data_IF_156437994032
#
_entry.id   IF_156437994032
#
_cell.length_a   1.000
_cell.length_b   1.000
_cell.length_c   1.000
_cell.angle_alpha   90.00
_cell.angle_beta   90.00
_cell.angle_gamma   90.00
#
_symmetry.space_group_name_H-M   'P 1'
#
loop_
_entity.id
_entity.type
_entity.pdbx_description
1 polymer ?
#
# COMPACT_ATOMS: atom_id res chain seq x y z
N UNK A 1 5.13 32.78 -26.77
CA UNK A 1 4.55 32.58 -25.91
C UNK A 1 5.02 31.41 -24.55
N UNK A 2 5.39 32.11 -23.40
CA UNK A 2 5.73 31.69 -22.07
C UNK A 2 4.19 30.89 -22.10
N UNK A 3 5.36 29.29 -21.65
CA UNK A 3 3.88 28.58 -20.68
C UNK A 3 4.11 28.61 -19.23
N UNK A 4 3.22 29.44 -18.34
CA UNK A 4 3.23 29.21 -17.41
C UNK A 4 2.75 27.85 -16.69
N UNK A 5 3.96 27.39 -16.14
CA UNK A 5 4.05 26.21 -15.35
C UNK A 5 3.32 26.73 -13.95
N UNK A 6 2.77 25.89 -13.55
CA UNK A 6 1.98 26.17 -12.11
C UNK A 6 3.15 25.48 -11.32
N UNK A 7 3.52 26.75 -10.95
CA UNK A 7 4.86 26.21 -10.06
C UNK A 7 4.13 25.97 -8.13
N UNK A 8 3.44 25.37 -8.09
CA UNK A 8 2.77 24.12 -6.83
C UNK A 8 4.24 23.55 -6.27
N UNK A 9 3.91 23.39 -5.02
CA UNK A 9 4.83 22.64 -4.27
C UNK A 9 4.41 21.53 -4.21
N UNK A 10 5.23 20.20 -4.76
CA UNK A 10 4.64 18.92 -5.27
C UNK A 10 3.74 18.46 -3.98
N UNK A 11 2.24 17.62 -4.33
CA UNK A 11 1.63 16.96 -3.45
C UNK A 11 1.53 15.96 -2.98
N UNK A 12 2.70 15.75 -2.41
CA UNK A 12 3.34 14.37 -1.81
C UNK A 12 2.40 13.55 -0.30
N UNK A 13 1.70 14.57 0.10
CA UNK A 13 1.26 14.08 1.02
C UNK A 13 -0.40 14.85 1.04
N UNK A 14 -1.49 13.72 1.18
CA UNK A 14 -2.93 14.05 1.20
C UNK A 14 -4.26 14.23 1.94
N UNK A 15 -4.59 15.18 2.91
CA UNK A 15 -5.64 14.96 3.50
C UNK A 15 -7.01 14.96 3.36
N UNK A 16 -6.78 15.22 2.31
CA UNK A 16 -8.36 15.66 1.32
C UNK A 16 -9.39 14.16 0.71
N UNK A 17 -10.07 14.37 1.15
CA UNK A 17 -11.54 13.33 0.86
C UNK A 17 -11.17 12.84 -0.78
N UNK A 18 -10.75 14.41 -1.40
CA UNK A 18 -11.83 14.09 -2.65
C UNK A 18 -10.37 14.02 -4.13
N UNK A 19 -10.45 13.32 -4.74
CA UNK A 19 -9.14 12.63 -5.80
C UNK A 19 -9.51 14.23 -6.87
N UNK A 20 -8.13 14.55 -6.97
CA UNK A 20 -8.18 16.02 -8.16
C UNK A 20 -7.23 14.96 -9.09
N UNK A 21 -7.46 14.54 -10.21
CA UNK A 21 -6.83 14.02 -11.26
C UNK A 21 -6.44 14.97 -12.43
N UNK A 22 -4.97 15.47 -13.16
CA UNK A 22 -4.99 15.86 -14.16
C UNK A 22 -5.50 15.29 -15.61
N UNK A 23 -6.24 16.11 -16.61
CA UNK A 23 -6.80 15.18 -17.54
C UNK A 23 -6.07 14.36 -18.59
N UNK A 24 -4.93 14.60 -18.76
CA UNK A 24 -3.85 13.18 -18.96
C UNK A 24 -3.43 12.21 -18.51
N UNK A 25 -3.91 12.09 -17.13
CA UNK A 25 -3.94 10.97 -16.12
C UNK A 25 -4.30 9.81 -16.31
N UNK A 26 -3.79 8.42 -16.63
CA UNK A 26 -4.03 7.61 -16.83
C UNK A 26 -3.69 6.68 -15.88
N UNK A 27 -5.08 5.70 -15.51
CA UNK A 27 -4.86 5.15 -14.29
C UNK A 27 -4.06 3.42 -14.60
N UNK A 28 -3.48 2.81 -15.82
CA UNK A 28 -3.06 1.92 -16.10
C UNK A 28 -1.92 1.99 -16.02
N UNK A 29 -1.11 2.18 -14.84
CA UNK A 29 0.61 2.48 -15.02
C UNK A 29 1.36 1.47 -15.39
N UNK A 30 0.24 0.29 -14.94
CA UNK A 30 0.83 -1.19 -15.27
C UNK A 30 0.95 -2.14 -16.61
N UNK A 31 0.11 -1.07 -17.35
CA UNK A 31 0.06 -1.73 -18.93
C UNK A 31 1.04 -1.03 -19.66
N UNK A 32 2.62 -0.57 -18.94
CA UNK A 32 3.44 -0.39 -19.55
C UNK A 32 4.71 -1.13 -19.17
N UNK A 33 4.10 -1.96 -18.07
CA UNK A 33 4.93 -3.00 -17.75
C UNK A 33 5.44 -4.55 -18.37
N UNK A 34 6.26 -5.05 -18.58
CA UNK A 34 6.76 -6.11 -19.59
C UNK A 34 5.82 -7.24 -18.92
N UNK A 35 5.28 -8.36 -19.58
CA UNK A 35 4.57 -8.72 -18.92
C UNK A 35 5.37 -10.10 -18.31
N UNK A 36 6.98 -10.58 -18.83
CA UNK A 36 7.89 -11.34 -18.41
C UNK A 36 8.39 -10.86 -16.74
N UNK A 37 8.38 -9.92 -16.50
CA UNK A 37 9.13 -9.34 -14.95
C UNK A 37 8.24 -9.80 -13.98
N UNK A 38 8.56 -10.41 -13.28
CA UNK A 38 8.04 -10.60 -12.19
C UNK A 38 7.12 -9.77 -10.99
N UNK A 39 6.10 -9.90 -10.60
CA UNK A 39 5.78 -8.89 -9.51
C UNK A 39 6.72 -8.39 -8.58
N UNK A 40 7.62 -9.52 -8.10
CA UNK A 40 8.47 -9.30 -6.70
C UNK A 40 9.75 -8.26 -7.55
N UNK A 41 9.90 -8.06 -8.57
CA UNK A 41 10.86 -7.16 -9.38
C UNK A 41 10.31 -5.51 -9.44
N UNK A 42 9.02 -5.09 -9.24
CA UNK A 42 8.36 -4.37 -9.08
C UNK A 42 8.36 -3.39 -7.93
N UNK A 43 8.57 -1.92 -8.65
CA UNK A 43 8.45 -1.10 -7.02
C UNK A 43 6.68 -0.39 -6.83
N UNK A 44 6.02 -1.04 -6.41
CA UNK A 44 4.72 -0.84 -6.12
C UNK A 44 4.04 0.43 -4.87
N UNK A 45 3.60 0.91 -5.62
CA UNK A 45 2.81 1.89 -4.35
C UNK A 45 1.67 1.58 -3.46
N UNK A 46 1.61 1.50 -2.14
CA UNK A 46 0.61 0.57 -1.19
C UNK A 46 0.07 1.43 -0.07
N UNK A 47 -0.61 1.24 0.33
CA UNK A 47 -1.44 1.44 1.74
C UNK A 47 -1.00 0.90 2.90
N UNK A 48 -1.09 1.88 3.95
CA UNK A 48 -0.83 1.18 5.20
C UNK A 48 -2.30 1.30 5.79
N UNK A 49 -3.01 -0.03 6.62
CA UNK A 49 -4.43 0.15 6.87
C UNK A 49 -5.43 1.15 5.84
N UNK A 50 -5.24 0.68 4.76
CA UNK A 50 -5.83 0.74 3.29
C UNK A 50 -7.42 1.27 3.77
N UNK A 51 -7.81 0.85 4.99
CA UNK A 51 -9.72 1.03 4.89
C UNK A 51 -9.66 1.56 6.18
N UNK A 52 -8.79 2.07 7.22
CA UNK A 52 -8.73 3.00 7.93
C UNK A 52 -8.80 4.81 7.90
N UNK A 53 -9.89 4.78 7.63
CA UNK A 53 -10.94 6.07 6.93
C UNK A 53 -11.69 7.03 8.05
N UNK A 54 -12.17 5.84 9.46
CA UNK A 54 -12.55 6.45 9.95
C UNK A 54 -11.93 6.31 11.76
N UNK A 55 -12.33 6.41 13.13
CA UNK A 55 -11.36 6.94 14.35
C UNK A 55 -11.06 7.70 14.58
N UNK A 56 -11.17 8.82 13.88
CA UNK A 56 -10.39 10.15 14.45
C UNK A 56 -9.07 10.27 14.47
N UNK A 57 -8.16 10.79 14.69
CA UNK A 57 -6.90 11.56 14.39
C UNK A 57 -5.70 10.87 14.49
N UNK A 58 -6.09 9.56 15.99
CA UNK A 58 -5.72 8.81 16.02
C UNK A 58 -5.13 7.13 15.42
N UNK A 59 -6.26 6.95 14.66
CA UNK A 59 -7.01 6.05 13.84
C UNK A 59 -7.09 6.22 12.55
N UNK A 60 -7.15 7.07 11.88
CA UNK A 60 -7.30 7.38 10.62
C UNK A 60 -5.60 7.33 10.13
N UNK A 61 -5.48 6.24 8.83
CA UNK A 61 -4.59 6.18 7.77
C UNK A 61 -4.50 6.89 6.42
N UNK A 62 -5.94 7.08 6.36
CA UNK A 62 -6.19 7.45 4.54
C UNK A 62 -7.23 8.63 4.59
N UNK A 63 -7.18 9.03 3.38
CA UNK A 63 -7.82 10.01 3.52
C UNK A 63 -9.16 9.59 1.73
N UNK A 64 -8.14 9.01 1.19
CA UNK A 64 -8.82 8.47 -0.03
C UNK A 64 -9.85 7.54 0.24
N UNK A 65 -11.34 7.29 -0.10
CA UNK A 65 -11.64 5.66 -0.14
C UNK A 65 -11.10 5.11 -1.21
N UNK A 66 -10.93 3.73 -1.23
CA UNK A 66 -10.58 2.60 -1.96
C UNK A 66 -10.78 3.13 -3.42
N UNK A 67 -11.42 3.37 -4.08
CA UNK A 67 -11.64 3.64 -5.73
C UNK A 67 -10.93 4.74 -5.76
N UNK A 68 -10.68 5.50 -5.11
CA UNK A 68 -9.77 6.78 -5.59
C UNK A 68 -8.48 6.27 -5.10
N UNK A 69 -8.05 5.88 -4.49
CA UNK A 69 -6.65 5.07 -3.84
C UNK A 69 -6.13 4.47 -5.41
N UNK A 70 -7.18 3.41 -5.62
CA UNK A 70 -6.97 2.62 -6.62
C UNK A 70 -6.73 3.11 -8.29
N UNK A 71 -7.10 4.53 -8.13
CA UNK A 71 -6.89 5.56 -9.39
C UNK A 71 -6.26 6.12 -9.32
N UNK A 72 -5.66 7.14 -7.79
CA UNK A 72 -4.50 7.59 -7.36
C UNK A 72 -3.21 6.56 -7.91
N UNK A 73 -3.51 5.32 -8.24
CA UNK A 73 -2.15 4.56 -8.38
C UNK A 73 -1.67 3.11 -8.15
N UNK A 74 -2.20 3.40 -6.64
CA UNK A 74 -2.03 2.56 -5.43
C UNK A 74 -2.54 1.04 -5.88
N UNK A 75 -1.83 0.14 -6.11
CA UNK A 75 -1.68 -1.70 -6.22
C UNK A 75 -1.46 -2.49 -5.24
N UNK A 76 -0.94 -2.24 -4.03
CA UNK A 76 -0.87 -3.23 -2.70
C UNK A 76 -1.43 -2.41 -1.41
N UNK A 77 -2.89 -2.96 -0.83
CA UNK A 77 -3.78 -2.93 0.14
C UNK A 77 -3.50 -3.77 1.14
N UNK A 78 -2.87 -2.75 2.05
CA UNK A 78 -2.83 -3.70 3.55
C UNK A 78 -4.34 -3.38 4.13
N UNK A 79 -5.02 -4.72 4.46
CA UNK A 79 -6.32 -4.84 5.03
C UNK A 79 -6.05 -5.42 6.66
N UNK A 80 -6.67 -4.85 7.55
CA UNK A 80 -7.23 -5.60 8.95
C UNK A 80 -8.61 -6.64 8.78
N UNK A 81 -8.71 -7.39 9.18
CA UNK A 81 -10.26 -7.94 8.99
C UNK A 81 -10.04 -8.50 10.40
N UNK A 82 -11.92 -8.80 10.94
CA UNK A 82 -12.46 -9.67 12.04
C UNK A 82 -13.73 -10.39 11.32
N UNK A 83 -13.80 -11.37 11.97
CA UNK A 83 -14.69 -12.43 11.67
C UNK A 83 -15.50 -12.19 12.83
N UNK A 84 -16.92 -11.90 12.66
CA UNK A 84 -18.34 -11.87 13.24
C UNK A 84 -19.11 -12.71 12.30
N UNK A 85 -19.91 -13.07 13.20
CA UNK A 85 -21.50 -13.50 12.50
C UNK A 85 -21.47 -13.58 11.31
N UNK A 86 -20.61 -14.45 11.00
CA UNK A 86 -20.37 -14.95 9.29
C UNK A 86 -19.77 -14.12 8.26
N UNK A 87 -19.58 -12.91 8.78
CA UNK A 87 -18.68 -11.70 7.91
C UNK A 87 -17.56 -11.54 7.95
N UNK A 88 -16.61 -11.14 7.72
CA UNK A 88 -15.87 -10.33 7.63
C UNK A 88 -15.33 -8.83 7.53
N UNK A 89 -15.26 -8.13 8.84
CA UNK A 89 -15.35 -6.56 8.70
C UNK A 89 -13.85 -6.19 8.86
N UNK A 90 -14.33 -4.80 8.00
CA UNK A 90 -12.62 -4.30 7.60
C UNK A 90 -12.79 -3.48 9.06
N UNK A 91 -11.42 -3.74 9.73
CA UNK A 91 -11.10 -3.02 10.89
C UNK A 91 -9.86 -2.16 11.17
N UNK A 92 -9.62 -1.54 12.62
CA UNK A 92 -8.47 -0.79 12.84
C UNK A 92 -7.88 -0.89 14.53
N UNK A 93 -7.61 -1.74 14.63
CA UNK A 93 -8.06 -2.41 16.21
C UNK A 93 -9.14 -3.00 16.58
N UNK A 94 -9.79 -1.94 17.17
CA UNK A 94 -11.17 -2.05 17.77
C UNK A 94 -12.07 -0.98 16.87
N UNK A 95 -11.44 -0.43 15.93
CA UNK A 95 -12.59 0.43 14.93
C UNK A 95 -13.60 0.00 14.13
N UNK A 96 -14.48 0.23 13.84
CA UNK A 96 -14.60 -0.61 12.77
C UNK A 96 -14.63 0.56 11.59
N UNK A 97 -14.26 0.25 10.66
CA UNK A 97 -13.94 0.96 9.53
C UNK A 97 -15.01 1.09 8.18
N UNK A 98 -16.71 0.60 8.32
CA UNK A 98 -17.44 1.09 7.89
C UNK A 98 -17.65 0.20 6.32
N UNK A 99 -16.75 -0.87 6.61
CA UNK A 99 -16.57 -2.00 5.13
C UNK A 99 -16.80 -3.24 5.62
N UNK A 100 -16.85 -4.37 4.39
CA UNK A 100 -16.58 -5.84 4.73
C UNK A 100 -15.45 -6.12 3.39
N UNK A 101 -14.91 -7.14 4.07
CA UNK A 101 -14.03 -7.82 2.62
C UNK A 101 -14.45 -8.03 1.33
N UNK A 102 -15.57 -8.76 1.39
CA UNK A 102 -16.58 -8.36 0.05
C UNK A 102 -16.56 -7.43 -0.57
N UNK A 103 -16.93 -6.18 -0.18
CA UNK A 103 -17.11 -4.72 -0.48
C UNK A 103 -16.01 -4.25 -1.32
N UNK A 104 -14.27 -4.80 -0.19
CA UNK A 104 -13.60 -4.44 -0.93
C UNK A 104 -13.04 -5.28 -2.17
N UNK A 105 -13.09 -6.49 -2.07
CA UNK A 105 -12.48 -7.29 -2.89
C UNK A 105 -13.75 -7.00 -4.56
N UNK A 106 -15.17 -6.80 -4.17
CA UNK A 106 -15.99 -6.24 -5.21
C UNK A 106 -15.36 -4.78 -5.79
N UNK A 107 -15.30 -4.51 -5.08
CA UNK A 107 -14.62 -2.89 -5.35
C UNK A 107 -13.45 -2.99 -6.62
N UNK A 108 -12.55 -3.36 -6.03
CA UNK A 108 -11.58 -4.24 -6.31
C UNK A 108 -11.20 -4.83 -7.54
N UNK A 109 -12.08 -5.55 -7.74
CA UNK A 109 -12.88 -6.51 -9.01
C UNK A 109 -13.19 -5.57 -10.39
N UNK A 110 -13.63 -4.55 -9.54
CA UNK A 110 -14.91 -3.52 -10.58
C UNK A 110 -13.88 -2.91 -11.20
N UNK A 111 -12.80 -2.28 -10.45
CA UNK A 111 -11.79 -1.52 -10.97
C UNK A 111 -10.39 -2.17 -12.34
N UNK A 112 -10.46 -3.46 -11.69
CA UNK A 112 -9.38 -4.66 -12.92
C UNK A 112 -10.17 -5.25 -13.84
N UNK A 113 -11.77 -4.98 -14.17
CA UNK A 113 -12.70 -5.09 -15.01
C UNK A 113 -12.18 -4.02 -16.20
N UNK A 114 -12.75 -2.73 -15.87
CA UNK A 114 -11.23 -1.65 -16.30
C UNK A 114 -10.62 -1.31 -16.71
N UNK A 115 -9.65 -1.69 -15.87
CA UNK A 115 -8.37 -1.88 -16.24
C UNK A 115 -7.31 -3.00 -16.32
N UNK A 116 -7.59 -3.48 -17.10
CA UNK A 116 -7.33 -5.05 -17.46
C UNK A 116 -5.92 -5.40 -17.29
N UNK A 117 -5.40 -4.40 -17.46
CA UNK A 117 -3.60 -4.18 -17.49
C UNK A 117 -3.19 -4.66 -15.95
N UNK A 118 -3.48 -3.73 -14.97
CA UNK A 118 -3.24 -3.73 -13.51
C UNK A 118 -3.64 -5.43 -12.45
N UNK A 119 -2.71 -5.19 -11.67
CA UNK A 119 -3.21 -6.32 -10.68
C UNK A 119 -3.01 -5.71 -9.22
N UNK A 120 -3.64 -6.21 -8.16
CA UNK A 120 -4.25 -5.37 -6.44
C UNK A 120 -3.52 -6.57 -6.00
N UNK A 121 -2.29 -6.21 -5.15
CA UNK A 121 -2.29 -6.87 -4.09
C UNK A 121 -2.63 -6.94 -2.92
N UNK A 122 -3.32 -7.74 -2.31
CA UNK A 122 -4.33 -7.62 -0.96
C UNK A 122 -3.43 -8.56 -0.45
N UNK A 123 -3.23 -7.66 0.86
CA UNK A 123 -2.52 -8.62 2.51
C UNK A 123 -3.59 -8.39 3.10
N UNK A 124 -3.92 -9.48 3.82
CA UNK A 124 -4.83 -9.64 5.07
C UNK A 124 -4.21 -10.05 6.44
N UNK A 125 -3.98 -9.20 7.27
CA UNK A 125 -4.07 -9.02 8.90
C UNK A 125 -5.42 -9.68 9.51
N UNK A 126 -5.54 -10.88 10.28
CA UNK A 126 -6.34 -11.11 11.18
C UNK A 126 -6.43 -9.81 12.45
N UNK A 127 -7.26 -9.33 12.85
CA UNK A 127 -7.08 -8.39 14.10
C UNK A 127 -7.61 -8.93 15.03
N UNK A 128 -7.77 -8.49 16.28
CA UNK A 128 -8.20 -9.02 17.67
C UNK A 128 -7.82 -10.50 17.38
N UNK A 129 -9.03 -11.56 18.23
CA UNK A 129 -9.27 -12.74 17.85
C UNK A 129 -9.52 -13.39 16.97
N UNK A 130 -9.69 -14.77 17.47
CA UNK A 130 -10.28 -15.77 15.91
C UNK A 130 -9.27 -15.71 14.91
N UNK A 131 -7.97 -15.60 14.46
CA UNK A 131 -7.28 -15.88 13.50
C UNK A 131 -7.36 -16.87 12.70
N UNK A 132 -7.87 -18.24 13.19
CA UNK A 132 -7.90 -19.46 12.29
C UNK A 132 -9.18 -19.15 11.59
N UNK A 133 -10.47 -18.86 12.35
CA UNK A 133 -11.78 -18.08 11.66
C UNK A 133 -11.57 -17.14 10.30
N UNK A 134 -11.21 -16.44 10.92
CA UNK A 134 -10.76 -15.22 9.56
C UNK A 134 -10.27 -15.76 8.55
N UNK A 135 -8.92 -16.86 8.36
CA UNK A 135 -8.28 -17.44 7.70
C UNK A 135 -9.69 -18.35 6.40
N UNK A 136 -9.91 -19.60 6.99
CA UNK A 136 -11.24 -20.16 6.94
C UNK A 136 -12.49 -19.57 6.11
N UNK A 137 -12.54 -18.52 6.92
CA UNK A 137 -13.79 -17.40 6.32
C UNK A 137 -13.14 -16.94 4.75
N UNK A 138 -11.73 -16.32 4.87
CA UNK A 138 -11.36 -15.76 3.71
C UNK A 138 -11.45 -16.22 2.36
N UNK A 139 -10.84 -17.92 2.85
CA UNK A 139 -10.97 -19.32 1.73
C UNK A 139 -12.25 -19.41 1.23
N UNK A 140 -13.38 -19.13 2.00
CA UNK A 140 -14.52 -19.46 1.48
C UNK A 140 -15.02 -18.05 0.61
N UNK A 141 -14.83 -16.89 0.79
CA UNK A 141 -15.31 -15.55 0.14
C UNK A 141 -14.56 -15.78 -1.22
N UNK A 142 -13.06 -16.08 -1.58
CA UNK A 142 -12.42 -16.07 -2.57
C UNK A 142 -13.11 -16.99 -3.55
N UNK A 143 -13.67 -18.01 -2.91
CA UNK A 143 -14.44 -19.09 -4.12
C UNK A 143 -15.56 -18.32 -5.10
N UNK A 144 -15.56 -17.27 -4.70
CA UNK A 144 -16.89 -16.24 -4.77
C UNK A 144 -16.36 -14.94 -6.52
N UNK A 145 -15.04 -15.73 -6.25
CA UNK A 145 -14.27 -14.30 -7.18
C UNK A 145 -13.41 -15.32 -8.08
N UNK A 146 -13.55 -15.38 -9.55
CA UNK A 146 -12.71 -16.24 -10.37
C UNK A 146 -11.38 -15.99 -10.65
N UNK A 147 -11.02 -14.91 -10.75
CA UNK A 147 -9.81 -13.72 -11.30
C UNK A 147 -8.78 -13.38 -9.68
N UNK A 148 -8.43 -14.89 -9.27
CA UNK A 148 -7.39 -14.25 -7.94
C UNK A 148 -6.28 -15.23 -8.25
N UNK A 149 -5.13 -14.94 -7.88
CA UNK A 149 -3.87 -15.45 -7.34
C UNK A 149 -3.79 -16.05 -6.13
N UNK A 150 -3.85 -17.14 -5.94
CA UNK A 150 -3.78 -17.74 -4.12
C UNK A 150 -2.44 -18.64 -3.70
N UNK A 151 -2.18 -18.70 -5.41
CA UNK A 151 -0.34 -19.45 -5.08
C UNK A 151 0.97 -18.59 -4.37
N UNK A 152 1.32 -19.68 -3.87
CA UNK A 152 2.93 -19.39 -3.61
C UNK A 152 3.91 -18.85 -4.32
N UNK A 153 3.47 -19.08 -5.62
CA UNK A 153 4.78 -19.37 -6.15
C UNK A 153 4.28 -17.66 -6.59
N UNK A 154 5.50 -16.43 -7.25
CA UNK A 154 5.72 -15.34 -7.12
C UNK A 154 5.45 -15.04 -9.18
N UNK A 155 4.30 -14.44 -9.53
CA UNK A 155 3.66 -14.51 -10.92
C UNK A 155 4.58 -13.66 -11.18
N UNK A 156 4.62 -13.65 -12.99
CA UNK A 156 5.07 -12.70 -13.79
C UNK A 156 3.78 -11.96 -13.78
N UNK A 157 3.63 -10.29 -14.39
CA UNK A 157 3.44 -8.98 -14.54
C UNK A 157 1.89 -9.92 -15.62
N UNK A 158 2.01 -10.51 -16.87
CA UNK A 158 1.40 -10.94 -17.52
C UNK A 158 0.26 -12.16 -16.80
N UNK A 159 0.71 -13.03 -16.21
CA UNK A 159 -0.08 -14.10 -15.44
C UNK A 159 -0.77 -13.32 -14.58
N UNK A 160 -0.66 -11.99 -14.24
CA UNK A 160 -1.95 -11.87 -13.07
C UNK A 160 -2.63 -10.51 -13.71
N UNK A 161 -2.10 -9.90 -14.97
CA UNK A 161 -2.94 -8.97 -15.50
C UNK A 161 -4.86 -8.82 -15.10
N UNK A 162 -5.32 -8.40 -14.88
CA UNK A 162 -6.70 -8.28 -14.27
C UNK A 162 -7.04 -9.24 -13.10
N UNK A 163 -5.83 -9.40 -12.39
CA UNK A 163 -5.98 -10.79 -11.20
C UNK A 163 -5.58 -9.43 -9.48
N UNK A 164 -6.78 -10.52 -8.53
CA UNK A 164 -6.26 -10.03 -7.18
C UNK A 164 -5.50 -10.58 -6.72
N UNK A 165 -4.28 -10.53 -6.33
CA UNK A 165 -3.44 -11.12 -5.87
C UNK A 165 -3.23 -11.20 -4.58
N UNK A 166 -3.09 -12.62 -3.50
CA UNK A 166 -2.87 -12.34 -2.10
C UNK A 166 -1.56 -12.46 -1.71
N UNK A 167 -1.30 -12.12 -0.42
CA UNK A 167 0.15 -11.72 -0.11
C UNK A 167 -0.44 -12.49 1.48
N UNK A 168 0.91 -13.38 1.79
CA UNK A 168 0.88 -14.13 2.63
C UNK A 168 2.05 -13.90 3.45
N UNK A 169 1.66 -14.23 5.15
CA UNK A 169 2.87 -14.01 6.01
C UNK A 169 2.47 -14.19 7.40
N UNK A 170 3.11 -14.57 8.31
CA UNK A 170 3.03 -15.60 9.31
C UNK A 170 1.83 -16.46 9.48
N UNK A 171 0.86 -16.65 10.45
CA UNK A 171 -0.18 -17.62 10.36
C UNK A 171 -1.13 -17.14 9.30
N UNK A 172 -1.51 -16.08 8.62
CA UNK A 172 -2.38 -16.45 7.31
C UNK A 172 -1.30 -16.52 6.10
N UNK A 173 -2.14 -17.77 5.53
CA UNK A 173 -1.24 -18.50 4.32
C UNK A 173 -2.08 -18.12 3.11
N UNK A 174 -1.96 -17.32 2.10
CA UNK A 174 -2.83 -17.53 0.98
C UNK A 174 -2.24 -16.35 -0.37
N UNK A 175 -1.30 -17.16 -0.78
CA UNK A 175 -0.85 -16.15 -2.16
C UNK A 175 0.21 -15.63 -1.93
N UNK A 176 0.95 -14.91 -2.52
CA UNK A 176 2.60 -14.81 -2.81
C UNK A 176 3.13 -14.54 -1.01
N UNK A 177 4.31 -14.86 -1.00
CA UNK A 177 5.12 -15.09 0.55
C UNK A 177 5.50 -13.06 0.31
N UNK A 178 5.36 -12.90 1.66
CA UNK A 178 6.31 -11.09 1.59
C UNK A 178 7.08 -11.02 3.04
N UNK A 179 8.13 -10.61 2.66
CA UNK A 179 9.18 -10.00 3.26
C UNK A 179 9.10 -8.70 4.21
N UNK A 180 8.62 -8.43 5.25
CA UNK A 180 8.95 -7.08 5.83
C UNK A 180 10.40 -6.55 5.99
N UNK A 181 10.83 -5.38 5.61
CA UNK A 181 11.94 -4.91 5.90
C UNK A 181 11.74 -4.30 7.55
N UNK A 182 10.32 -3.87 7.75
CA UNK A 182 10.44 -3.22 9.58
C UNK A 182 10.69 -4.46 10.71
N UNK A 183 11.02 -4.22 11.39
CA UNK A 183 11.14 -4.90 12.50
C UNK A 183 9.71 -4.79 13.97
N UNK A 184 9.71 -5.28 14.73
CA UNK A 184 9.02 -5.29 15.98
C UNK A 184 8.59 -3.91 16.38
N UNK A 185 8.26 -2.66 15.99
CA UNK A 185 8.34 -1.42 16.98
C UNK A 185 8.47 -0.57 15.95
N UNK A 186 8.61 -0.19 14.73
CA UNK A 186 9.18 0.45 13.93
C UNK A 186 8.15 1.23 13.40
N UNK A 187 7.20 1.10 13.92
CA UNK A 187 5.59 1.75 13.40
C UNK A 187 5.77 2.95 14.63
N UNK A 188 5.95 2.82 15.65
CA UNK A 188 6.24 3.67 16.61
C UNK A 188 7.33 4.78 16.78
N UNK A 189 7.08 6.15 16.67
CA UNK A 189 7.81 7.34 16.56
C UNK A 189 7.45 7.98 17.39
N UNK A 190 8.87 8.41 18.19
CA UNK A 190 9.26 9.39 19.06
C UNK A 190 10.09 10.80 18.26
N UNK A 191 10.60 10.16 17.17
CA UNK A 191 11.06 11.95 16.55
C UNK A 191 11.26 11.29 14.94
N UNK A 192 10.47 12.22 13.99
CA UNK A 192 10.44 12.03 12.49
C UNK A 192 12.08 11.94 12.19
N UNK A 193 13.01 12.43 12.18
CA UNK A 193 14.56 12.20 11.57
C UNK A 193 14.62 10.72 12.35
N UNK A 194 14.56 10.00 13.08
CA UNK A 194 14.43 8.50 13.59
C UNK A 194 13.65 7.80 12.73
N UNK A 195 12.77 8.33 12.24
CA UNK A 195 11.51 7.74 11.30
C UNK A 195 12.58 7.65 9.81
N UNK A 196 13.00 8.72 9.52
CA UNK A 196 13.37 9.14 8.20
C UNK A 196 14.89 8.13 8.14
N UNK A 197 15.35 7.78 9.00
CA UNK A 197 16.82 7.32 9.08
C UNK A 197 16.57 5.10 8.84
N UNK A 198 15.60 5.20 9.96
CA UNK A 198 14.46 3.81 9.85
C UNK A 198 14.27 3.62 8.36
N UNK A 199 13.11 4.36 7.78
CA UNK A 199 12.59 3.87 6.36
C UNK A 199 14.06 3.72 5.61
N UNK A 200 15.35 5.16 5.53
CA UNK A 200 15.93 4.87 4.32
C UNK A 200 16.86 3.86 4.75
N UNK A 201 17.49 2.90 5.99
CA UNK A 201 17.40 1.66 6.17
C UNK A 201 16.91 0.82 5.19
N UNK A 202 15.58 0.70 5.39
CA UNK A 202 15.02 -0.47 5.49
C UNK A 202 14.70 -0.21 4.02
N UNK A 203 14.71 0.62 3.12
CA UNK A 203 14.74 0.79 1.70
C UNK A 203 15.97 0.43 0.75
N UNK A 204 16.78 0.52 1.65
CA UNK A 204 18.20 -0.12 1.21
C UNK A 204 18.02 -1.34 1.08
N UNK A 205 17.79 -2.00 2.05
CA UNK A 205 17.21 -3.82 2.29
C UNK A 205 16.71 -4.12 0.74
N UNK A 206 15.21 -3.42 1.05
CA UNK A 206 14.48 -3.49 0.25
C UNK A 206 14.99 -3.74 -1.59
N UNK A 207 16.10 -3.04 -1.93
CA UNK A 207 17.33 -3.24 -3.23
C UNK A 207 18.06 -3.99 -2.97
N UNK A 208 18.41 -4.61 -2.44
CA UNK A 208 19.18 -5.99 -1.66
C UNK A 208 18.40 -7.54 -2.16
N UNK A 209 16.99 -6.80 -1.86
CA UNK A 209 16.01 -8.27 -1.58
C UNK A 209 15.21 -8.26 -2.43
N UNK A 210 14.75 -7.50 -3.27
CA UNK A 210 14.05 -7.21 -4.56
C UNK A 210 14.38 -8.61 -5.87
N UNK A 211 12.82 -8.98 -6.24
CA UNK A 211 13.48 -9.91 -6.76
C UNK A 211 13.14 -11.52 -6.43
N UNK A 212 12.98 -11.39 -5.27
CA UNK A 212 13.50 -12.89 -4.44
C UNK A 212 12.13 -13.30 -5.24
N UNK A 213 12.09 -14.60 -4.41
CA UNK A 213 10.50 -15.57 -4.25
C UNK A 213 9.88 -15.01 -3.25
N UNK A 214 9.56 -13.77 -2.90
CA UNK A 214 8.70 -13.31 -1.95
C UNK A 214 8.40 -11.73 -2.14
N UNK A 215 7.47 -10.89 -1.98
CA UNK A 215 7.96 -9.42 -2.64
C UNK A 215 8.39 -8.38 -0.97
N UNK A 216 8.74 -8.09 -1.00
CA UNK A 216 9.49 -7.00 -0.19
C UNK A 216 8.61 -5.70 0.41
N UNK A 217 8.68 -4.87 1.70
CA UNK A 217 6.92 -4.76 1.81
C UNK A 217 7.99 -3.81 2.94
N UNK A 218 8.00 -2.42 2.60
CA UNK A 218 8.74 -1.21 3.37
C UNK A 218 7.50 -0.30 3.94
N UNK A 219 7.30 0.10 5.25
CA UNK A 219 6.48 1.07 5.50
C UNK A 219 6.88 2.42 6.14
N UNK A 220 6.59 3.67 5.55
CA UNK A 220 6.72 4.86 5.73
C UNK A 220 5.85 5.41 7.06
N UNK A 221 4.56 4.64 7.16
CA UNK A 221 3.51 5.29 8.23
C UNK A 221 4.16 4.65 9.69
N UNK A 222 3.86 5.43 10.66
CA UNK A 222 4.08 5.12 12.28
C UNK A 222 3.04 6.13 12.83
N UNK A 223 2.82 5.96 13.99
CA UNK A 223 2.18 6.62 15.12
C UNK A 223 2.91 7.08 16.44
N UNK A 224 2.69 7.87 16.87
CA UNK A 224 3.75 7.93 18.68
C UNK A 224 3.04 7.55 19.62
N UNK A 225 4.47 6.98 19.97
CA UNK A 225 3.68 6.39 21.58
C UNK A 225 4.29 6.76 22.21
N UNK A 226 3.89 6.88 23.57
CA UNK A 226 4.80 6.68 24.97
C UNK A 226 5.67 7.85 25.44
N UNK A 227 5.40 9.02 24.74
CA UNK A 227 6.38 10.09 25.08
C UNK A 227 5.46 11.45 24.85
N UNK A 228 5.85 12.91 25.58
CA UNK A 228 4.77 13.79 25.85
C UNK A 228 4.76 14.27 24.33
N UNK A 229 6.12 14.16 23.81
CA UNK A 229 6.21 14.62 22.28
C UNK A 229 5.68 13.38 20.93
N UNK A 230 6.09 12.61 21.04
CA UNK A 230 4.95 11.58 20.91
C UNK A 230 3.66 11.35 20.57
N UNK A 231 3.05 11.92 22.03
CA UNK A 231 1.46 11.74 21.97
C UNK A 231 0.69 12.98 20.79
N UNK A 232 1.34 13.94 20.23
CA UNK A 232 1.01 14.84 18.87
C UNK A 232 0.77 14.24 17.55
N UNK A 233 2.03 13.14 17.80
CA UNK A 233 2.03 12.40 16.33
C UNK A 233 1.45 11.49 16.20
N UNK A 234 0.30 11.84 15.02
CA UNK A 234 -0.99 10.64 15.09
C UNK A 234 -0.37 10.63 13.51
N UNK A 235 -0.87 9.08 13.01
CA UNK A 235 -0.45 8.72 11.72
C UNK A 235 -0.75 9.86 10.96
N UNK A 236 -1.40 11.06 10.74
CA UNK A 236 -1.35 12.09 9.73
C UNK A 236 -0.55 12.88 9.95
N UNK A 237 -0.14 13.54 11.05
CA UNK A 237 1.02 14.13 11.39
C UNK A 237 2.64 13.86 11.25
N UNK A 238 2.70 12.18 11.35
CA UNK A 238 4.12 11.21 10.57
C UNK A 238 4.00 11.69 9.36
N UNK A 239 2.51 10.87 8.14
CA UNK A 239 2.56 11.30 6.93
C UNK A 239 3.28 12.93 6.97
N UNK A 240 2.66 14.06 7.46
CA UNK A 240 3.06 15.54 6.76
C UNK A 240 4.28 15.87 7.07
N UNK A 241 5.04 15.02 7.30
CA UNK A 241 6.69 15.33 7.11
C UNK A 241 7.30 13.84 6.46
N UNK A 242 6.84 12.72 7.15
CA UNK A 242 7.75 11.59 5.97
C UNK A 242 7.15 11.24 4.46
N UNK A 243 5.85 11.88 4.08
CA UNK A 243 5.41 12.02 2.65
C UNK A 243 6.56 12.86 1.64
N UNK A 244 6.92 14.67 2.48
CA UNK A 244 7.78 15.04 1.70
C UNK A 244 9.39 14.66 0.97
N UNK A 245 9.52 14.04 2.54
CA UNK A 245 11.08 13.48 2.76
C UNK A 245 11.00 12.42 1.73
N UNK A 246 10.20 11.28 1.61
CA UNK A 246 10.44 10.61 0.79
C UNK A 246 10.14 10.58 -0.17
N UNK A 247 9.76 11.30 -1.38
CA UNK A 247 9.52 11.63 -2.47
C UNK A 247 11.27 12.42 -2.77
N UNK A 248 11.16 13.64 -1.55
CA UNK A 248 12.89 13.93 -2.01
C UNK A 248 14.35 12.62 -2.03
N UNK A 249 13.94 11.88 -1.16
CA UNK A 249 14.36 10.70 -0.88
C UNK A 249 14.87 10.12 -2.52
N UNK A 250 13.25 9.86 -2.40
CA UNK A 250 13.18 8.33 -3.88
C UNK A 250 13.68 9.42 -5.10
N UNK A 251 13.62 10.70 -5.40
CA UNK A 251 13.65 11.24 -6.60
C UNK A 251 15.40 10.95 -6.26
N UNK A 252 16.16 11.77 -5.49
CA UNK A 252 17.33 11.52 -5.44
C UNK A 252 17.88 10.63 -5.82
N UNK A 253 17.49 9.22 -5.28
CA UNK A 253 18.27 8.00 -5.65
C UNK A 253 17.76 8.00 -7.00
N UNK A 254 16.36 8.32 -7.81
CA UNK A 254 16.03 7.84 -9.27
C UNK A 254 17.25 8.56 -10.06
N UNK A 255 17.55 10.04 -9.48
CA UNK A 255 18.54 10.98 -10.28
C UNK A 255 19.74 10.13 -10.19
N UNK A 256 20.87 8.91 -9.67
CA UNK A 256 21.70 8.86 -9.64
C UNK A 256 21.78 6.88 -10.38
N UNK A 257 20.86 6.13 -9.89
CA UNK A 257 21.19 4.86 -10.55
C UNK A 257 19.35 4.26 -11.28
N UNK A 258 19.30 4.46 -12.13
CA UNK A 258 17.82 4.03 -13.19
C UNK A 258 17.66 2.29 -13.05
N UNK A 259 16.70 1.88 -12.78
CA UNK A 259 15.87 1.08 -12.90
C UNK A 259 16.38 -0.11 -11.33
N UNK A 260 16.44 0.73 -10.05
CA UNK A 260 16.48 0.04 -8.64
C UNK A 260 15.26 -0.23 -8.23
N UNK A 261 14.74 -1.41 -7.85
CA UNK A 261 13.76 -1.80 -7.28
C UNK A 261 13.75 -1.60 -5.91
N UNK A 262 12.70 -1.20 -5.45
CA UNK A 262 12.52 -1.07 -3.86
C UNK A 262 11.59 -2.22 -3.20
N UNK A 263 10.82 -2.97 -4.28
CA UNK A 263 9.23 -3.61 -3.82
C UNK A 263 8.38 -2.95 -3.39
N UNK A 264 7.54 -2.64 -2.74
CA UNK A 264 6.36 -2.36 -1.75
C UNK A 264 6.42 -1.45 -0.73
N UNK A 265 6.55 -0.06 -1.17
CA UNK A 265 6.36 0.71 0.08
C UNK A 265 4.53 0.83 -0.10
N UNK A 266 4.49 0.86 1.31
CA UNK A 266 3.26 1.10 2.05
C UNK A 266 2.76 2.43 2.94
N UNK A 267 2.43 3.50 2.52
CA UNK A 267 2.06 4.91 2.98
C UNK A 267 1.27 5.33 3.91
N UNK A 268 0.77 5.92 4.69
CA UNK A 268 -0.51 6.87 5.08
C UNK A 268 -0.57 8.35 4.14
N UNK A 269 -1.90 8.35 4.04
CA UNK A 269 -1.99 9.73 3.39
C UNK A 269 -1.57 10.59 2.32
N UNK A 270 -1.12 9.01 0.95
CA UNK A 270 0.02 9.52 -0.06
C UNK A 270 -0.57 10.25 -0.73
N UNK A 271 0.10 11.64 -1.25
CA UNK A 271 -0.30 12.53 -2.18
C UNK A 271 -0.07 11.87 -3.54
N UNK A 272 -0.56 12.29 -4.91
CA UNK A 272 -0.92 12.30 -6.11
C UNK A 272 0.75 11.87 -6.52
N UNK A 273 1.80 12.67 -6.49
CA UNK A 273 2.86 12.81 -6.86
C UNK A 273 3.95 12.04 -6.10
N UNK A 274 4.02 11.92 -4.88
CA UNK A 274 4.33 10.68 -4.28
C UNK A 274 4.23 9.24 -4.88
N UNK A 275 2.94 9.08 -4.98
CA UNK A 275 2.90 7.84 -5.36
C UNK A 275 3.03 7.68 -7.50
N UNK A 276 3.25 8.78 -7.99
CA UNK A 276 3.60 9.04 -8.93
C UNK A 276 5.35 8.57 -9.05
N UNK A 277 5.63 9.00 -8.23
CA UNK A 277 7.57 8.97 -7.65
C UNK A 277 7.97 7.51 -7.92
N UNK A 278 6.92 6.70 -6.51
CA UNK A 278 6.98 5.56 -6.90
C UNK A 278 6.76 4.69 -7.65
N UNK A 279 5.61 5.04 -8.63
CA UNK A 279 5.74 4.45 -10.17
C UNK A 279 6.73 4.84 -10.88
N UNK A 280 7.27 5.73 -10.80
CA UNK A 280 8.10 5.97 -11.71
C UNK A 280 9.23 5.41 -11.98
N UNK A 281 10.12 4.66 -10.55
CA UNK A 281 10.95 4.24 -10.47
C UNK A 281 11.27 2.72 -11.36
N UNK A 282 9.91 2.36 -11.81
CA UNK A 282 9.84 1.32 -12.78
C UNK A 282 9.94 1.27 -14.39
N UNK A 283 10.15 2.55 -14.40
CA UNK A 283 10.35 3.41 -15.95
C UNK A 283 11.89 3.57 -16.24
#
# INVERSE_FOLDING_TARGET
MSHSGNNGSPQTFNDKDTLNLPESYQNDWMSLLDDNKFISDITIPGTHDTMALHGGPAAECQAWKLEDQLKAGIRYLDLRVFAFEGELYTMHGVMYEHSTLNRVLDTVTQFLSEFRSETVLVRIKPDLFNKDEVQEMVEQVIKGYDNVWVDSAIPTVGQVRGMIVFVQKSSFQLGIPEKETDTKGDYEVIHISHKEEETAQHLKQAVTECGRDFVVLTYSSGTGIGTFEGMFLTPKKVAEKMDPWLYDYLKNLSAGESGQCFGIIAMDFPGLDLIQMVISLNM
#
